data_IF_309272585106
#
_entry.id   IF_309272585106
#
_cell.length_a   1.000
_cell.length_b   1.000
_cell.length_c   1.000
_cell.angle_alpha   90.00
_cell.angle_beta   90.00
_cell.angle_gamma   90.00
#
_symmetry.space_group_name_H-M   'P 1'
#
loop_
_entity.id
_entity.type
_entity.pdbx_description
1 polymer ?
#
# COMPACT_ATOMS: atom_id res chain seq x y z
N UNK A 1 -13.70 -3.56 -37.87
CA UNK A 1 -13.94 -5.11 -37.49
C UNK A 1 -14.21 -4.68 -35.66
N UNK A 2 -14.47 -4.93 -34.72
CA UNK A 2 -14.35 -4.99 -33.78
C UNK A 2 -13.65 -6.73 -32.82
N UNK A 3 -12.71 -6.71 -32.67
CA UNK A 3 -12.31 -8.15 -32.28
C UNK A 3 -12.59 -7.52 -30.77
N UNK A 4 -13.62 -7.77 -29.94
CA UNK A 4 -13.99 -7.92 -28.64
C UNK A 4 -12.67 -8.08 -27.57
N UNK A 5 -12.15 -7.17 -26.96
CA UNK A 5 -10.67 -7.66 -25.90
C UNK A 5 -10.66 -9.29 -25.29
N UNK A 6 -11.71 -9.26 -25.23
CA UNK A 6 -11.98 -10.85 -24.67
C UNK A 6 -11.28 -11.94 -25.58
N UNK A 7 -11.37 -11.87 -26.87
CA UNK A 7 -11.27 -12.79 -27.77
C UNK A 7 -9.87 -13.05 -28.22
N UNK A 8 -9.51 -11.42 -27.81
CA UNK A 8 -8.11 -11.23 -28.29
C UNK A 8 -7.45 -11.81 -27.30
N UNK A 9 -7.41 -11.78 -25.63
CA UNK A 9 -6.94 -12.19 -24.36
C UNK A 9 -6.99 -13.55 -24.89
N UNK A 10 -8.11 -14.32 -24.81
CA UNK A 10 -8.15 -15.41 -24.96
C UNK A 10 -7.30 -16.58 -26.25
N UNK A 11 -7.00 -15.79 -27.64
CA UNK A 11 -6.25 -16.24 -28.38
C UNK A 11 -4.96 -16.31 -27.80
N UNK A 12 -4.63 -14.63 -26.84
CA UNK A 12 -2.98 -14.94 -26.30
C UNK A 12 -3.07 -15.59 -25.53
N UNK A 13 -3.87 -15.90 -24.81
CA UNK A 13 -3.72 -16.67 -23.26
C UNK A 13 -3.62 -18.27 -23.96
N UNK A 14 -4.71 -18.68 -24.97
CA UNK A 14 -4.21 -20.04 -25.70
C UNK A 14 -2.72 -19.99 -25.87
N UNK A 15 -2.77 -18.87 -26.99
CA UNK A 15 -1.25 -18.95 -27.91
C UNK A 15 -0.30 -19.05 -26.81
N UNK A 16 0.37 -18.88 -25.99
CA UNK A 16 1.30 -18.94 -24.96
C UNK A 16 1.08 -19.57 -24.03
N UNK A 17 0.18 -19.79 -23.17
CA UNK A 17 -0.28 -20.93 -22.22
C UNK A 17 -0.77 -22.12 -22.37
N UNK A 18 -1.21 -22.70 -23.29
CA UNK A 18 -1.39 -23.71 -24.37
C UNK A 18 -2.65 -24.70 -23.35
N UNK A 19 -2.62 -25.91 -23.08
CA UNK A 19 -3.83 -26.30 -22.33
C UNK A 19 -4.07 -26.84 -21.09
N UNK A 20 -2.58 -26.94 -20.27
CA UNK A 20 -2.16 -27.65 -18.84
C UNK A 20 -1.26 -26.75 -18.52
N UNK A 21 -0.40 -26.12 -18.78
CA UNK A 21 0.72 -25.70 -18.11
C UNK A 21 0.73 -24.91 -16.93
N UNK A 22 0.88 -25.24 -16.20
CA UNK A 22 1.35 -24.30 -14.54
C UNK A 22 2.78 -23.55 -14.96
N UNK A 23 1.99 -22.30 -14.73
CA UNK A 23 2.93 -21.05 -15.33
C UNK A 23 3.86 -20.64 -14.11
N UNK A 24 5.23 -20.69 -14.24
CA UNK A 24 6.11 -20.04 -13.16
C UNK A 24 6.52 -18.94 -13.59
N UNK A 25 6.03 -17.77 -12.68
CA UNK A 25 6.23 -16.67 -13.49
C UNK A 25 6.66 -15.97 -11.39
N UNK A 26 7.69 -15.29 -11.85
CA UNK A 26 8.34 -14.34 -10.45
C UNK A 26 7.37 -13.37 -10.31
N UNK A 27 7.01 -12.29 -10.66
CA UNK A 27 6.15 -11.51 -10.41
C UNK A 27 5.02 -11.78 -11.63
N UNK A 28 3.57 -11.36 -11.08
CA UNK A 28 2.28 -11.42 -11.93
C UNK A 28 1.93 -10.22 -11.90
N UNK A 29 1.32 -9.51 -12.54
CA UNK A 29 0.67 -7.89 -12.50
C UNK A 29 -0.51 -7.96 -13.17
N UNK A 30 -2.01 -7.78 -12.86
CA UNK A 30 -2.99 -7.53 -13.14
C UNK A 30 -3.65 -6.09 -13.15
N UNK A 31 -3.11 -5.56 -14.09
CA UNK A 31 -3.29 -4.03 -14.50
C UNK A 31 -4.90 -3.69 -14.91
N UNK A 32 -6.06 -4.73 -14.38
CA UNK A 32 -7.30 -4.48 -14.91
C UNK A 32 -8.43 -5.20 -14.24
N UNK A 33 -9.48 -4.68 -13.69
CA UNK A 33 -10.35 -5.56 -13.01
C UNK A 33 -10.80 -6.95 -13.80
N UNK A 34 -10.83 -7.80 -12.54
CA UNK A 34 -11.08 -9.26 -13.24
C UNK A 34 -12.36 -9.49 -14.19
N UNK A 35 -13.44 -8.61 -14.06
CA UNK A 35 -14.90 -8.79 -14.26
C UNK A 35 -14.60 -8.24 -15.64
N UNK A 36 -13.99 -7.88 -16.44
CA UNK A 36 -12.98 -6.80 -17.65
C UNK A 36 -12.34 -8.15 -18.20
N UNK A 37 -12.18 -9.27 -17.65
CA UNK A 37 -11.38 -10.02 -18.57
C UNK A 37 -11.72 -11.28 -18.16
N UNK A 38 -11.53 -12.42 -19.64
CA UNK A 38 -12.17 -13.47 -19.69
C UNK A 38 -10.87 -14.54 -19.26
N UNK A 39 -10.57 -14.90 -18.05
CA UNK A 39 -9.93 -16.10 -17.39
C UNK A 39 -10.12 -17.71 -18.19
N UNK A 40 -9.05 -18.21 -18.80
CA UNK A 40 -9.60 -19.63 -18.97
C UNK A 40 -9.51 -20.09 -17.46
N UNK A 41 -10.46 -21.43 -17.33
CA UNK A 41 -10.91 -21.81 -16.32
C UNK A 41 -9.47 -23.14 -15.24
N UNK A 42 -8.45 -23.12 -16.84
CA UNK A 42 -7.55 -24.05 -16.20
C UNK A 42 -5.99 -23.00 -16.85
N UNK A 43 -6.15 -22.00 -16.03
CA UNK A 43 -5.19 -21.09 -15.62
C UNK A 43 -4.68 -21.68 -14.04
N UNK A 44 -2.87 -22.06 -14.35
CA UNK A 44 -2.55 -21.82 -13.08
C UNK A 44 -1.45 -21.32 -13.02
N UNK A 45 -0.98 -20.78 -12.04
CA UNK A 45 -0.17 -19.40 -11.98
C UNK A 45 0.92 -20.40 -10.55
N UNK A 46 1.99 -20.34 -10.94
CA UNK A 46 3.09 -20.24 -9.62
C UNK A 46 3.82 -18.59 -9.66
N UNK A 47 3.28 -18.32 -8.71
CA UNK A 47 4.07 -17.12 -8.41
C UNK A 47 4.56 -16.72 -7.30
N UNK A 48 5.71 -15.82 -7.35
CA UNK A 48 6.41 -15.32 -5.82
C UNK A 48 5.42 -14.51 -5.38
N UNK A 49 5.14 -12.98 -6.41
CA UNK A 49 4.89 -11.76 -6.28
C UNK A 49 3.73 -11.50 -7.06
N UNK A 50 2.62 -10.96 -6.21
CA UNK A 50 1.33 -11.03 -6.99
C UNK A 50 0.65 -9.43 -6.65
N UNK A 51 0.66 -8.55 -8.05
CA UNK A 51 -0.03 -7.27 -7.81
C UNK A 51 -1.41 -7.15 -8.76
N UNK A 52 -2.55 -7.05 -8.06
CA UNK A 52 -3.79 -6.74 -8.08
C UNK A 52 -4.43 -5.49 -8.60
N UNK A 53 -3.65 -4.34 -8.40
CA UNK A 53 -4.21 -3.08 -8.56
C UNK A 53 -5.38 -2.35 -8.48
N UNK A 54 -6.14 -3.11 -9.48
CA UNK A 54 -7.45 -2.58 -9.61
C UNK A 54 -8.89 -3.54 -8.53
N UNK A 55 -8.54 -5.14 -8.28
CA UNK A 55 -9.25 -5.50 -7.53
C UNK A 55 -8.57 -6.77 -6.87
N UNK A 56 -9.26 -7.13 -5.72
CA UNK A 56 -9.12 -7.53 -4.63
C UNK A 56 -7.76 -9.04 -4.86
N UNK A 57 -7.18 -9.49 -4.16
CA UNK A 57 -6.38 -11.10 -4.10
C UNK A 57 -7.32 -11.55 -4.11
N UNK A 58 -8.46 -11.69 -3.50
CA UNK A 58 -8.81 -13.10 -3.21
C UNK A 58 -9.48 -13.48 -4.86
N UNK A 59 -10.29 -12.33 -5.34
CA UNK A 59 -10.64 -13.22 -7.05
C UNK A 59 -9.91 -13.58 -7.68
N UNK A 60 -8.27 -13.75 -7.28
CA UNK A 60 -7.16 -14.34 -7.83
C UNK A 60 -6.90 -15.92 -7.57
N UNK A 61 -7.51 -16.09 -6.34
CA UNK A 61 -6.73 -17.39 -6.03
C UNK A 61 -7.47 -18.22 -6.70
N UNK A 62 -7.85 -18.61 -7.22
CA UNK A 62 -8.16 -19.74 -8.04
C UNK A 62 -7.59 -19.78 -9.12
N UNK A 63 -6.44 -19.11 -9.44
CA UNK A 63 -5.97 -19.21 -10.62
C UNK A 63 -4.28 -19.06 -10.17
N UNK A 64 -3.94 -19.01 -8.90
CA UNK A 64 -2.33 -19.86 -7.94
C UNK A 64 -2.52 -20.57 -7.81
N UNK A 65 -1.16 -21.23 -7.56
CA UNK A 65 -1.01 -22.63 -7.49
C UNK A 65 -0.78 -22.64 -5.56
N UNK A 66 -1.41 -23.15 -4.85
CA UNK A 66 -0.85 -22.84 -3.30
C UNK A 66 0.24 -23.12 -2.88
N UNK A 67 1.24 -23.40 -3.86
CA UNK A 67 2.71 -23.36 -3.74
C UNK A 67 3.31 -22.73 -3.73
N UNK A 68 2.50 -21.32 -4.31
CA UNK A 68 3.25 -19.90 -4.26
C UNK A 68 3.20 -19.09 -3.19
N UNK A 69 2.01 -19.83 -2.20
CA UNK A 69 1.89 -19.07 -0.26
C UNK A 69 3.51 -19.73 0.60
N UNK A 70 4.07 -19.05 1.12
CA UNK A 70 3.62 -17.24 1.40
C UNK A 70 4.17 -16.93 0.22
N UNK A 71 3.59 -15.63 -0.45
CA UNK A 71 4.12 -14.77 -1.30
C UNK A 71 4.56 -13.69 -1.00
N UNK A 72 5.92 -14.15 -1.80
CA UNK A 72 7.10 -13.14 -1.33
C UNK A 72 6.48 -11.46 -1.27
N UNK A 73 5.40 -11.45 -2.20
CA UNK A 73 4.69 -9.70 -2.20
C UNK A 73 3.38 -10.27 -2.92
N UNK A 74 2.92 -9.42 -2.09
CA UNK A 74 1.31 -8.90 -2.13
C UNK A 74 0.74 -7.22 -2.41
N UNK A 75 0.39 -7.55 -3.49
CA UNK A 75 -0.19 -5.67 -3.83
C UNK A 75 -1.64 -5.51 -4.17
N UNK A 76 -2.60 -5.16 -3.20
CA UNK A 76 -3.66 -5.24 -3.37
C UNK A 76 -4.28 -4.29 -2.72
N UNK A 77 -5.84 -4.29 -3.33
CA UNK A 77 -7.19 -4.45 -2.45
C UNK A 77 -7.48 -4.66 -1.33
N UNK A 78 -8.18 -4.33 -0.29
CA UNK A 78 -9.07 -4.72 0.58
C UNK A 78 -10.25 -4.78 0.89
N UNK A 79 -11.03 -5.28 0.75
CA UNK A 79 -12.63 -5.17 0.47
C UNK A 79 -13.72 -4.49 1.80
N UNK A 80 -12.99 -5.22 3.15
CA UNK A 80 -13.15 -4.81 4.24
C UNK A 80 -12.47 -5.38 5.31
N UNK A 81 -13.21 -5.69 6.38
CA UNK A 81 -12.43 -6.17 7.40
C UNK A 81 -12.62 -7.24 8.28
N UNK A 82 -13.33 -8.09 6.90
CA UNK A 82 -13.56 -9.64 6.81
C UNK A 82 -12.13 -10.06 6.44
N UNK A 83 -11.14 -9.39 5.44
CA UNK A 83 -10.11 -10.07 5.12
C UNK A 83 -9.43 -9.34 5.65
N UNK A 84 -9.15 -8.62 7.11
CA UNK A 84 -8.11 -8.65 7.48
C UNK A 84 -7.28 -9.92 8.35
N UNK A 85 -7.79 -10.97 8.29
CA UNK A 85 -7.17 -12.13 8.71
C UNK A 85 -7.57 -13.43 8.12
N UNK A 86 -7.44 -12.53 7.03
CA UNK A 86 -6.81 -13.90 5.73
C UNK A 86 -5.74 -14.23 6.08
N UNK A 87 -5.15 -15.61 5.58
CA UNK A 87 -4.09 -15.96 5.70
C UNK A 87 -3.21 -15.76 4.97
N UNK A 88 -3.61 -15.89 3.39
CA UNK A 88 -2.83 -14.93 2.26
C UNK A 88 -2.27 -13.43 2.86
N UNK A 89 -2.94 -12.76 3.21
CA UNK A 89 -2.38 -11.58 3.71
C UNK A 89 -1.77 -11.37 4.50
N UNK A 90 -1.83 -12.58 5.87
CA UNK A 90 -0.88 -12.19 7.18
C UNK A 90 0.25 -13.06 6.72
N UNK A 91 0.23 -13.75 5.73
CA UNK A 91 1.72 -15.20 5.52
C UNK A 91 2.60 -13.99 4.45
N UNK A 92 2.14 -13.39 3.76
CA UNK A 92 3.17 -12.63 2.72
C UNK A 92 4.25 -12.11 3.24
N UNK A 93 5.32 -12.30 2.66
CA UNK A 93 6.40 -11.18 3.72
C UNK A 93 6.48 -9.98 3.44
N UNK A 94 5.95 -9.12 1.98
CA UNK A 94 5.55 -8.15 2.02
C UNK A 94 4.41 -7.75 1.46
N UNK A 95 3.51 -6.56 2.13
CA UNK A 95 2.38 -6.58 1.62
C UNK A 95 1.75 -4.93 1.79
N UNK A 96 1.47 -5.15 0.52
CA UNK A 96 1.25 -3.45 -0.01
C UNK A 96 -0.30 -3.25 0.13
N UNK A 97 -1.15 -2.11 0.91
CA UNK A 97 -2.48 -2.22 0.21
C UNK A 97 -2.69 -0.96 -0.15
N UNK A 98 -3.24 -1.28 -1.66
CA UNK A 98 -3.79 0.39 -2.72
C UNK A 98 -4.85 0.80 -1.73
N UNK A 99 -4.18 1.86 -1.67
CA UNK A 99 -5.47 3.29 -1.18
C UNK A 99 -5.93 3.58 -2.41
N UNK A 100 -6.88 3.85 -2.31
CA UNK A 100 -7.66 4.52 -3.95
C UNK A 100 -8.17 6.06 -2.83
N UNK A 101 -8.30 7.23 -3.96
CA UNK A 101 -8.59 8.27 -3.77
C UNK A 101 -9.45 8.62 -2.86
N UNK A 102 -10.63 7.76 -3.37
CA UNK A 102 -12.01 7.84 -2.72
C UNK A 102 -12.20 7.02 -1.45
N UNK A 103 -11.09 6.36 -0.73
CA UNK A 103 -10.59 5.82 0.27
C UNK A 103 -10.85 6.85 1.35
N UNK A 104 -12.06 6.76 2.36
CA UNK A 104 -12.37 7.48 3.72
C UNK A 104 -11.23 7.36 5.01
N UNK A 105 -11.11 8.28 5.90
CA UNK A 105 -10.15 8.42 7.36
C UNK A 105 -10.88 7.09 7.90
N UNK A 106 -12.28 6.35 8.28
CA UNK A 106 -12.25 5.49 8.51
C UNK A 106 -11.97 4.15 7.87
N UNK A 107 -11.46 4.35 6.88
CA UNK A 107 -11.22 3.06 5.99
C UNK A 107 -10.08 3.00 6.38
N UNK A 108 -9.08 3.56 6.12
CA UNK A 108 -7.75 3.90 6.55
C UNK A 108 -7.76 3.98 8.07
N UNK A 109 -8.27 4.09 8.77
CA UNK A 109 -7.92 3.67 10.31
C UNK A 109 -8.15 2.09 10.61
N UNK A 110 -9.86 1.42 9.66
CA UNK A 110 -9.85 0.01 9.74
C UNK A 110 -8.53 -0.90 9.05
N UNK A 111 -7.84 -0.14 8.12
CA UNK A 111 -6.62 -0.74 7.65
C UNK A 111 -5.40 -1.13 8.78
N UNK A 112 -5.66 -0.08 9.51
CA UNK A 112 -4.39 -0.44 10.88
C UNK A 112 -4.77 -1.93 11.21
N UNK A 113 -6.04 -2.26 11.65
CA UNK A 113 -6.33 -3.71 12.43
C UNK A 113 -4.93 -4.68 11.94
N UNK A 114 -4.75 -4.61 10.35
CA UNK A 114 -4.00 -5.52 9.73
C UNK A 114 -2.61 -5.55 10.48
N UNK A 115 -3.22 -6.59 11.90
CA UNK A 115 -1.68 -7.10 12.73
C UNK A 115 -0.36 -7.10 11.81
N UNK A 116 0.16 -6.39 11.22
CA UNK A 116 1.31 -6.87 10.36
C UNK A 116 2.84 -6.00 10.53
N UNK A 117 3.64 -6.58 10.77
CA UNK A 117 5.00 -5.98 10.89
C UNK A 117 5.62 -5.17 9.70
N UNK A 118 5.19 -5.33 8.35
CA UNK A 118 5.68 -4.99 7.69
C UNK A 118 4.27 -5.00 6.17
N UNK A 119 3.64 -3.68 6.57
CA UNK A 119 2.35 -3.12 5.88
C UNK A 119 3.15 -2.31 5.24
N UNK A 120 2.73 -1.85 3.75
CA UNK A 120 2.95 -0.09 2.91
C UNK A 120 1.49 -0.66 2.90
N UNK A 121 1.16 1.02 2.56
CA UNK A 121 0.20 1.72 1.40
C UNK A 121 0.64 2.13 0.57
N UNK A 122 0.22 1.42 -0.77
CA UNK A 122 0.87 2.11 -2.11
C UNK A 122 -0.03 3.34 -2.47
N UNK A 123 0.13 4.42 -2.60
CA UNK A 123 -0.88 5.65 -3.08
C UNK A 123 -1.33 5.17 -4.32
N UNK A 124 -2.51 4.89 -5.01
CA UNK A 124 -2.52 5.02 -6.42
C UNK A 124 -2.84 6.51 -6.78
N UNK A 125 -2.53 6.63 -8.26
CA UNK A 125 -1.91 8.42 -8.41
C UNK A 125 -3.17 9.09 -7.81
N UNK A 126 -2.77 10.57 -7.63
CA UNK A 126 -3.68 11.23 -6.81
C UNK A 126 -4.39 11.31 -5.57
N UNK A 127 -3.95 11.62 -4.52
CA UNK A 127 -4.27 12.70 -3.62
C UNK A 127 -3.76 12.96 -1.86
N UNK A 128 -3.40 13.86 -1.97
CA UNK A 128 -2.80 14.46 -0.53
C UNK A 128 -3.73 14.16 0.55
N UNK A 129 -5.43 14.58 0.57
CA UNK A 129 -5.98 14.36 1.61
C UNK A 129 -5.86 13.57 2.37
N UNK A 130 -5.61 12.19 2.13
CA UNK A 130 -6.15 11.35 2.88
C UNK A 130 -5.30 11.39 4.35
N UNK A 131 -4.09 11.72 3.83
CA UNK A 131 -2.68 11.72 4.72
C UNK A 131 -3.05 12.91 5.52
N UNK A 132 -3.33 13.98 5.30
CA UNK A 132 -4.00 14.92 6.17
C UNK A 132 -5.37 14.48 7.03
N UNK A 133 -6.50 14.29 6.52
CA UNK A 133 -7.61 13.36 7.49
C UNK A 133 -7.20 12.53 8.34
N UNK A 134 -6.31 12.12 7.88
CA UNK A 134 -5.71 10.56 9.06
C UNK A 134 -4.92 11.59 10.38
N UNK A 135 -3.96 12.50 10.19
CA UNK A 135 -2.92 13.33 10.68
C UNK A 135 -4.44 13.78 11.98
N UNK A 136 -5.20 14.61 11.03
CA UNK A 136 -5.95 15.53 11.72
C UNK A 136 -6.85 14.35 13.03
N UNK A 137 -7.22 13.24 12.15
CA UNK A 137 -8.06 12.50 13.19
C UNK A 137 -7.56 12.10 13.82
N UNK A 138 -6.03 11.71 14.13
CA UNK A 138 -5.12 11.38 15.00
C UNK A 138 -4.56 12.24 16.02
N UNK A 139 -4.53 13.41 15.79
CA UNK A 139 -4.57 14.29 16.79
C UNK A 139 -5.91 15.09 17.27
N UNK A 140 -7.06 14.64 16.85
CA UNK A 140 -8.59 15.11 17.74
C UNK A 140 -8.81 14.02 18.78
N UNK A 141 -8.50 12.85 18.09
CA UNK A 141 -8.51 11.40 19.15
C UNK A 141 -7.34 10.65 19.58
N UNK A 142 -6.60 11.12 19.40
CA UNK A 142 -5.32 10.44 19.93
C UNK A 142 -5.17 9.29 19.30
N UNK A 143 -4.24 8.46 19.21
CA UNK A 143 -3.16 7.47 18.70
C UNK A 143 -2.59 7.00 19.70
N UNK A 144 -2.34 5.09 19.58
CA UNK A 144 -1.29 4.31 20.28
C UNK A 144 0.28 4.73 19.43
N UNK A 145 1.16 5.08 20.95
CA UNK A 145 2.71 5.16 20.37
C UNK A 145 3.20 3.57 19.73
N UNK A 146 3.33 4.09 19.04
CA UNK A 146 4.20 2.83 18.16
C UNK A 146 3.45 2.72 16.91
N UNK A 147 2.33 3.44 16.31
CA UNK A 147 1.73 3.12 15.55
C UNK A 147 2.47 4.00 14.18
N UNK A 148 2.93 3.04 13.17
CA UNK A 148 3.24 3.70 12.11
C UNK A 148 2.25 3.11 10.27
N UNK A 149 2.52 4.45 9.71
CA UNK A 149 1.44 4.20 8.70
C UNK A 149 2.80 5.05 7.42
N UNK A 150 3.30 3.73 6.41
CA UNK A 150 4.18 4.37 5.38
C UNK A 150 3.38 4.30 4.41
N UNK A 151 2.76 5.78 3.83
CA UNK A 151 2.86 5.85 2.33
C UNK A 151 3.82 5.93 1.15
N UNK A 152 3.88 5.00 0.06
CA UNK A 152 4.58 4.94 -1.01
C UNK A 152 4.03 5.04 -2.43
N UNK A 153 4.24 5.85 -3.14
CA UNK A 153 4.12 6.13 -4.65
C UNK A 153 5.01 5.26 -5.20
N UNK A 154 4.76 4.31 -6.32
CA UNK A 154 5.53 3.73 -7.10
C UNK A 154 5.76 4.34 -8.62
N UNK A 155 4.95 5.51 -9.09
CA UNK A 155 4.78 6.08 -10.03
C UNK A 155 5.47 7.58 -10.44
N UNK A 156 6.43 8.00 -9.60
CA UNK A 156 6.79 9.18 -9.19
C UNK A 156 7.20 9.67 -7.74
N UNK A 157 7.67 11.01 -7.67
CA UNK A 157 7.66 12.03 -6.16
C UNK A 157 6.54 12.43 -5.92
N UNK A 158 6.42 11.71 -4.55
CA UNK A 158 5.31 12.16 -4.02
C UNK A 158 4.91 13.81 -3.90
N UNK A 159 3.76 14.12 -4.57
CA UNK A 159 3.31 15.72 -4.85
C UNK A 159 2.30 15.44 -3.23
N UNK A 160 3.19 15.70 -2.32
CA UNK A 160 2.62 15.94 -0.99
C UNK A 160 2.69 17.46 -0.67
N UNK A 161 1.76 17.94 -1.11
CA UNK A 161 0.95 19.79 -0.24
C UNK A 161 0.01 19.43 0.72
N UNK A 162 0.86 18.72 2.16
CA UNK A 162 0.24 18.56 3.36
C UNK A 162 0.13 20.34 3.57
N UNK A 163 -1.12 20.78 3.31
CA UNK A 163 -1.25 22.04 4.15
C UNK A 163 -2.57 22.26 4.59
N UNK A 164 -2.43 22.43 5.96
CA UNK A 164 -4.10 22.61 6.80
C UNK A 164 -3.59 23.43 7.86
N UNK A 165 -3.94 24.86 7.79
CA UNK A 165 -3.81 25.93 8.30
C UNK A 165 -3.82 25.37 10.29
N UNK A 166 -4.69 24.19 10.80
CA UNK A 166 -4.36 24.04 12.09
C UNK A 166 -2.79 23.40 12.25
N UNK A 167 -2.29 22.75 10.99
CA UNK A 167 -0.97 22.52 11.65
C UNK A 167 0.11 23.55 11.68
N UNK A 168 -0.50 24.25 12.98
CA UNK A 168 0.77 25.84 13.15
C UNK A 168 2.13 25.21 13.64
N UNK A 169 2.30 24.23 14.29
CA UNK A 169 3.92 23.85 14.76
C UNK A 169 4.47 23.18 13.93
N UNK A 170 5.03 23.09 13.07
CA UNK A 170 6.22 23.05 12.06
C UNK A 170 7.53 23.01 12.75
N UNK A 171 7.36 22.13 13.55
CA UNK A 171 9.28 22.00 13.83
C UNK A 171 9.84 20.89 12.94
N UNK A 172 10.94 21.61 12.30
CA UNK A 172 11.65 21.11 11.44
C UNK A 172 12.78 20.15 11.56
N UNK A 173 12.74 20.47 13.30
CA UNK A 173 13.97 19.59 14.11
C UNK A 173 13.71 18.40 14.46
N UNK A 174 13.34 17.55 13.29
CA UNK A 174 13.52 15.65 13.65
C UNK A 174 15.01 15.84 13.83
N UNK A 175 16.07 16.10 14.81
CA UNK A 175 17.27 15.84 15.10
C UNK A 175 17.32 14.38 15.38
N UNK A 176 16.28 13.64 15.83
CA UNK A 176 16.46 12.03 16.47
C UNK A 176 16.48 11.33 15.53
N UNK A 177 16.22 11.78 14.48
CA UNK A 177 16.13 10.91 12.98
C UNK A 177 17.69 10.69 12.50
N UNK A 178 18.43 9.73 12.56
CA UNK A 178 19.37 9.55 11.46
C UNK A 178 18.93 8.97 9.94
N UNK A 179 18.30 9.57 8.99
CA UNK A 179 17.35 9.45 7.79
C UNK A 179 17.37 10.70 7.08
N UNK A 180 18.08 10.02 5.69
CA UNK A 180 18.45 11.17 4.39
C UNK A 180 16.98 11.45 4.07
N UNK A 181 16.37 12.77 4.59
CA UNK A 181 15.24 13.42 4.25
C UNK A 181 15.09 13.53 2.67
N UNK A 182 14.08 13.59 2.16
CA UNK A 182 13.47 14.67 0.74
C UNK A 182 13.29 15.93 1.58
N UNK A 183 14.46 17.17 0.94
CA UNK A 183 14.35 18.85 1.13
C UNK A 183 12.83 18.91 0.42
N UNK A 184 11.72 18.23 -0.68
CA UNK A 184 10.89 18.58 -1.04
C UNK A 184 9.71 18.12 -0.40
N UNK A 185 9.73 16.79 0.58
CA UNK A 185 8.58 16.12 1.27
C UNK A 185 8.53 16.71 2.82
N UNK A 186 7.14 16.49 2.96
CA UNK A 186 6.71 16.50 4.53
C UNK A 186 8.20 16.33 6.06
N UNK A 187 8.65 17.25 6.73
CA UNK A 187 9.25 16.94 7.96
C UNK A 187 8.68 17.76 8.82
N UNK A 188 8.32 17.18 9.81
CA UNK A 188 7.58 18.04 10.89
C UNK A 188 7.01 17.06 12.23
N UNK A 189 7.01 17.34 13.21
CA UNK A 189 6.16 17.11 14.53
C UNK A 189 4.92 17.57 14.76
N UNK A 190 4.15 17.08 14.90
CA UNK A 190 2.82 17.22 15.61
C UNK A 190 2.84 16.89 17.56
N UNK A 191 2.15 17.19 18.42
CA UNK A 191 1.59 16.79 19.65
C UNK A 191 0.38 16.44 19.32
N UNK A 192 0.27 15.63 20.30
CA UNK A 192 -1.08 14.92 20.04
C UNK A 192 -1.58 15.22 22.02
N UNK A 193 -1.05 14.76 22.69
CA UNK A 193 -0.39 15.06 23.94
C UNK A 193 0.49 15.77 24.47
N UNK A 194 0.49 15.70 26.15
CA UNK A 194 1.59 15.83 26.61
C UNK A 194 2.98 14.68 26.57
N UNK A 195 2.87 13.42 26.08
CA UNK A 195 3.07 12.17 26.28
C UNK A 195 3.34 11.64 24.83
N UNK A 196 2.90 12.11 23.90
CA UNK A 196 3.08 11.48 22.43
C UNK A 196 2.97 12.47 21.50
N UNK A 197 3.50 12.72 20.37
CA UNK A 197 3.57 13.34 18.80
C UNK A 197 3.91 12.52 17.76
N UNK A 198 2.56 13.22 17.15
CA UNK A 198 3.14 12.22 15.28
C UNK A 198 4.41 12.86 14.71
N UNK A 199 5.01 11.78 14.33
CA UNK A 199 6.08 12.36 13.46
C UNK A 199 6.00 12.34 11.77
N UNK A 200 5.51 13.19 10.98
CA UNK A 200 5.85 13.41 9.33
C UNK A 200 7.03 13.36 8.47
N UNK A 201 7.44 12.65 7.85
CA UNK A 201 8.41 13.09 7.30
C UNK A 201 8.67 12.32 5.77
N UNK A 202 8.93 12.56 4.83
CA UNK A 202 9.51 11.95 3.49
C UNK A 202 10.91 11.46 3.40
N UNK A 203 11.00 10.15 2.87
CA UNK A 203 11.88 9.38 3.15
C UNK A 203 12.44 9.15 1.44
N UNK A 204 13.74 8.62 0.89
CA UNK A 204 14.13 7.86 -0.54
C UNK A 204 14.31 6.37 0.28
N UNK A 205 13.83 5.94 -0.20
CA UNK A 205 14.53 4.49 -0.21
C UNK A 205 14.70 3.49 -1.61
N UNK A 206 15.02 2.28 -1.63
CA UNK A 206 15.25 1.65 -2.78
C UNK A 206 14.34 0.56 -2.86
N UNK A 207 13.24 0.17 -3.70
CA UNK A 207 12.83 -0.96 -4.31
C UNK A 207 12.61 -1.13 -5.42
N UNK A 208 12.99 -2.55 -5.54
CA UNK A 208 13.37 -3.43 -6.78
C UNK A 208 14.07 -2.99 -7.84
N UNK A 209 14.81 -2.33 -6.82
CA UNK A 209 16.21 -1.52 -7.13
C UNK A 209 15.86 -0.07 -8.56
N UNK A 210 15.13 0.14 -7.86
CA UNK A 210 14.49 1.76 -8.02
C UNK A 210 14.69 2.36 -6.82
N UNK A 211 14.68 3.83 -7.15
CA UNK A 211 14.68 4.83 -5.98
C UNK A 211 12.72 4.67 -5.93
N UNK A 212 12.32 5.33 -4.79
CA UNK A 212 11.02 5.48 -4.73
C UNK A 212 10.80 6.13 -3.58
N UNK A 213 9.89 7.06 -3.43
CA UNK A 213 9.56 7.98 -2.15
C UNK A 213 8.64 7.20 -0.86
N UNK A 214 8.90 7.48 0.36
CA UNK A 214 8.09 7.41 1.33
C UNK A 214 7.41 8.31 1.80
N UNK A 215 6.77 8.65 2.39
CA UNK A 215 6.23 9.39 3.57
C UNK A 215 5.88 8.23 4.73
N UNK A 216 6.56 8.39 5.69
CA UNK A 216 6.56 8.03 7.43
C UNK A 216 5.54 9.11 8.09
N UNK A 217 4.39 8.67 8.45
CA UNK A 217 3.58 8.65 9.55
C UNK A 217 3.66 8.43 11.02
N UNK A 218 4.03 8.90 11.88
CA UNK A 218 4.33 7.20 13.29
C UNK A 218 4.02 8.35 14.20
N UNK A 219 3.58 7.40 15.55
CA UNK A 219 2.74 8.25 16.56
C UNK A 219 4.26 7.53 17.60
N UNK A 220 4.98 8.81 18.25
CA UNK A 220 5.93 8.40 18.86
C UNK A 220 5.94 9.01 20.43
N UNK A 221 6.60 8.78 21.84
CA UNK A 221 6.73 9.40 22.68
C UNK A 221 7.08 11.15 22.90
N UNK A 222 6.93 11.44 23.62
CA UNK A 222 7.14 13.20 23.23
C UNK A 222 8.46 12.74 24.27
N UNK A 223 9.58 12.80 23.78
CA UNK A 223 10.96 13.45 25.29
C UNK A 223 10.04 14.15 25.43
N UNK A 224 10.16 14.39 26.31
CA UNK A 224 10.53 15.67 27.69
C UNK A 224 11.61 16.14 27.39
N UNK A 225 11.66 17.63 27.33
CA UNK A 225 12.65 18.52 27.46
C UNK A 225 13.02 18.41 28.75
N UNK A 226 14.50 17.96 29.12
CA UNK A 226 15.37 18.48 30.26
C UNK A 226 15.55 19.10 30.72
#
# INVERSE_FOLDING_TARGET
MYVTDAKALKMWLHYYFGSKSIMHVNKMVFNCCLRNITIPNNLNLKVNELDTQYSSFDEFLPFIDPQSFPLRRLTTKVRGPDFFDHPVLLSSEHLFIIITPLCRVKELTELQRIQRKNLWFKLSPFHTANANQLILNWVENGKEVGTKFVLMDMHGPLGLQLWDSRITEYQNELKEINTKFLPRLPRFSIPIDQRSKILCYGIETEYDGKSVQQLIIEVVESTTPE
#
